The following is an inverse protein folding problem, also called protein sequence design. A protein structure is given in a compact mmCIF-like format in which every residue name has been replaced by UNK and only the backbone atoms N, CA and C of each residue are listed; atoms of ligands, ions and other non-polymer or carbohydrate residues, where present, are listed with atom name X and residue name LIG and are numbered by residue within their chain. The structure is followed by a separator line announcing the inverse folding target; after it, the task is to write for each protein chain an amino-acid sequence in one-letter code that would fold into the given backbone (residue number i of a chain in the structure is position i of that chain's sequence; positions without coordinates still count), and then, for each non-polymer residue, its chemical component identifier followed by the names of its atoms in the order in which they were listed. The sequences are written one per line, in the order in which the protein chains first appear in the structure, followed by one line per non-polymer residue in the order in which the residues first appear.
data_IF_065064610512
#
_entry.id   IF_065064610512
#
_cell.length_a   1.000
_cell.length_b   1.000
_cell.length_c   1.000
_cell.angle_alpha   90.00
_cell.angle_beta   90.00
_cell.angle_gamma   90.00
#
_symmetry.space_group_name_H-M   'P 1'
#
loop_
_entity.id
_entity.type
_entity.pdbx_description
1 polymer ?
#
# COMPACT_ATOMS: atom_id res chain seq x y z
N UNK A 1 10.59 -0.13 9.16
CA UNK A 1 10.73 -0.81 8.56
C UNK A 1 9.34 -1.55 7.83
N UNK A 2 9.63 -2.27 6.70
CA UNK A 2 8.41 -2.60 6.03
C UNK A 2 7.05 -3.74 7.23
N UNK A 3 5.85 -3.82 7.04
CA UNK A 3 5.21 -4.53 8.01
C UNK A 3 3.88 -4.66 7.02
N UNK A 4 3.53 -6.38 7.11
CA UNK A 4 2.51 -6.38 6.37
C UNK A 4 1.75 -6.20 7.32
N UNK A 5 0.25 -6.67 6.40
CA UNK A 5 -1.14 -6.16 6.80
C UNK A 5 -2.22 -7.11 6.34
N UNK A 6 -3.14 -8.09 6.59
CA UNK A 6 -4.18 -8.90 5.21
C UNK A 6 -5.19 -7.82 5.37
N UNK A 7 -5.60 -7.81 3.95
CA UNK A 7 -6.76 -6.55 3.19
C UNK A 7 -8.07 -7.75 3.03
N UNK A 8 -8.77 -7.39 3.21
CA UNK A 8 -9.76 -7.70 2.18
C UNK A 8 -10.85 -7.17 1.57
N UNK A 9 -11.33 -7.19 0.30
CA UNK A 9 -12.64 -6.95 -0.52
C UNK A 9 -13.53 -6.96 -0.51
N UNK A 10 -14.62 -6.66 0.41
CA UNK A 10 -15.95 -7.43 1.03
C UNK A 10 -16.52 -8.36 0.29
N UNK A 11 -17.18 -7.17 -1.17
CA UNK A 11 -18.01 -8.24 -2.00
C UNK A 11 -17.28 -9.31 -2.45
N UNK A 12 -16.22 -9.25 -2.52
CA UNK A 12 -15.94 -10.58 -3.74
C UNK A 12 -14.84 -11.88 -2.70
N UNK A 13 -14.82 -11.31 -1.45
CA UNK A 13 -14.11 -12.18 -0.18
C UNK A 13 -12.59 -12.21 -0.85
N UNK A 14 -12.00 -11.24 -1.59
CA UNK A 14 -10.79 -11.88 -2.03
C UNK A 14 -9.69 -11.48 -1.10
N UNK A 15 -8.77 -11.81 -0.73
CA UNK A 15 -7.59 -11.41 0.47
C UNK A 15 -6.57 -11.28 -0.18
N UNK A 16 -5.68 -10.34 0.04
CA UNK A 16 -4.74 -9.54 -0.39
C UNK A 16 -3.41 -9.25 1.24
N UNK A 17 -2.20 -9.08 1.04
CA UNK A 17 -1.06 -9.01 1.80
C UNK A 17 -0.64 -7.52 1.42
N UNK A 18 -1.33 -6.42 2.18
CA UNK A 18 -0.72 -4.96 2.08
C UNK A 18 0.39 -4.69 2.93
N UNK A 19 1.17 -3.86 2.81
CA UNK A 19 2.40 -3.22 3.61
C UNK A 19 2.19 -1.83 4.30
N UNK A 20 2.76 -1.31 4.98
CA UNK A 20 2.75 -0.04 5.16
C UNK A 20 4.63 0.12 5.61
N UNK A 21 4.83 1.23 5.54
CA UNK A 21 6.31 1.67 6.11
C UNK A 21 7.04 1.53 5.63
N UNK A 22 8.67 1.35 5.31
CA UNK A 22 9.42 1.82 3.93
C UNK A 22 9.22 0.97 3.30
N UNK A 23 9.61 0.82 1.86
CA UNK A 23 9.01 0.00 1.04
C UNK A 23 10.60 -0.31 0.32
N UNK A 24 11.19 -1.38 0.48
CA UNK A 24 12.54 -2.33 0.22
C UNK A 24 12.54 -2.45 -1.10
N UNK A 25 11.15 -3.29 -1.69
CA UNK A 25 11.05 -3.45 -3.19
C UNK A 25 10.67 -2.57 -4.06
N UNK A 26 10.33 -0.95 -3.58
CA UNK A 26 10.37 0.00 -4.23
C UNK A 26 11.66 0.38 -4.52
N UNK A 27 12.41 0.46 -3.01
CA UNK A 27 13.79 1.08 -3.13
C UNK A 27 14.54 0.57 -3.91
N UNK A 28 14.63 -1.07 -4.57
CA UNK A 28 15.70 -2.04 -5.56
C UNK A 28 14.88 -1.96 -7.15
N UNK A 29 13.54 -1.90 -6.89
CA UNK A 29 12.73 -2.29 -8.63
C UNK A 29 11.80 -0.69 -8.98
N UNK A 30 11.58 0.15 -7.89
CA UNK A 30 11.52 1.18 -8.14
C UNK A 30 10.05 1.04 -9.45
N UNK A 31 9.77 1.60 -10.31
CA UNK A 31 8.63 1.39 -11.31
C UNK A 31 8.16 0.43 -11.77
N UNK A 32 9.12 -0.77 -11.40
CA UNK A 32 8.00 -1.93 -11.96
C UNK A 32 7.16 -2.55 -10.74
N UNK A 33 7.66 -2.00 -9.46
CA UNK A 33 6.68 -2.86 -8.43
C UNK A 33 5.31 -2.34 -8.59
N UNK A 34 5.17 -1.11 -8.85
CA UNK A 34 3.20 -0.97 -9.50
C UNK A 34 3.27 -1.33 -10.65
N UNK A 35 3.98 -1.60 -11.69
CA UNK A 35 3.77 -2.33 -12.94
C UNK A 35 3.51 -4.32 -12.73
N UNK A 36 3.94 -4.73 -11.79
CA UNK A 36 3.59 -5.97 -10.92
C UNK A 36 2.56 -6.05 -10.63
N UNK A 37 1.85 -4.91 -9.82
CA UNK A 37 1.10 -4.97 -9.02
C UNK A 37 -0.50 -4.71 -9.59
N UNK A 38 -0.32 -4.44 -11.21
CA UNK A 38 -1.42 -3.85 -12.12
C UNK A 38 -1.60 -2.40 -12.32
N UNK A 39 -0.71 -1.61 -11.68
CA UNK A 39 -1.04 -0.19 -11.20
C UNK A 39 -0.35 0.56 -12.50
N UNK A 40 -0.90 0.37 -13.71
CA UNK A 40 -0.50 0.90 -14.89
C UNK A 40 -0.26 2.34 -14.99
N UNK A 41 -1.50 2.94 -14.65
CA UNK A 41 -0.70 4.31 -14.24
C UNK A 41 0.09 4.85 -13.73
N UNK A 42 0.25 4.25 -12.27
CA UNK A 42 0.83 5.26 -11.69
C UNK A 42 2.54 4.27 -12.20
N UNK A 43 2.69 3.34 -12.22
CA UNK A 43 4.26 2.75 -13.48
C UNK A 43 4.19 3.49 -13.77
N UNK A 44 3.56 3.85 -15.20
CA UNK A 44 4.03 4.99 -16.10
C UNK A 44 4.57 6.60 -15.54
N UNK A 45 3.28 7.15 -14.54
CA UNK A 45 3.59 8.29 -14.00
C UNK A 45 5.64 8.17 -12.98
N UNK A 46 5.83 6.84 -12.26
CA UNK A 46 7.22 6.35 -11.70
C UNK A 46 8.25 6.19 -12.10
N UNK A 47 7.90 5.49 -13.57
CA UNK A 47 8.77 5.72 -14.43
C UNK A 47 9.34 6.71 -14.96
N UNK A 48 8.58 8.28 -16.01
CA UNK A 48 8.56 9.23 -15.80
C UNK A 48 9.52 10.17 -15.15
N UNK A 49 9.02 10.42 -13.37
CA UNK A 49 9.12 10.84 -12.48
C UNK A 49 11.51 10.38 -12.33
N UNK A 50 11.08 8.89 -12.08
CA UNK A 50 12.50 8.09 -12.33
C UNK A 50 13.14 8.87 -13.12
N UNK A 51 13.26 8.85 -14.53
CA UNK A 51 13.98 9.26 -15.74
C UNK A 51 14.33 10.46 -15.57
N UNK A 52 13.33 11.17 -15.08
CA UNK A 52 13.36 12.76 -15.18
C UNK A 52 14.72 13.09 -13.96
N UNK A 53 14.70 12.38 -12.84
CA UNK A 53 15.28 12.65 -11.70
C UNK A 53 16.45 11.87 -11.06
N UNK A 54 17.00 11.13 -12.48
CA UNK A 54 17.85 9.98 -12.84
C UNK A 54 17.65 9.25 -11.76
N UNK A 55 16.79 8.64 -11.23
CA UNK A 55 17.08 7.52 -10.41
C UNK A 55 16.30 8.06 -8.52
N UNK A 56 16.82 9.85 -8.25
CA UNK A 56 16.53 10.17 -7.12
C UNK A 56 14.97 10.04 -6.55
N UNK A 57 14.05 9.97 -7.46
CA UNK A 57 12.55 9.27 -7.52
C UNK A 57 12.34 8.50 -6.71
N UNK A 58 13.38 7.83 -6.83
CA UNK A 58 12.95 5.86 -6.54
C UNK A 58 13.47 6.21 -4.36
N UNK A 59 14.28 6.82 -4.44
CA UNK A 59 14.57 6.89 -2.64
C UNK A 59 13.67 7.70 -2.14
N UNK A 60 13.02 8.57 -2.92
CA UNK A 60 12.38 9.74 -1.98
C UNK A 60 10.90 8.62 -1.97
N UNK A 61 10.68 8.05 -2.63
CA UNK A 61 9.34 7.29 -2.75
C UNK A 61 9.24 5.79 -2.17
N UNK A 62 10.80 5.08 -2.04
CA UNK A 62 10.23 4.30 -1.19
C UNK A 62 9.70 4.47 0.56
N UNK A 63 9.93 5.44 0.85
CA UNK A 63 9.14 5.94 1.76
C UNK A 63 7.95 5.94 1.95
N UNK A 64 7.28 6.58 0.61
CA UNK A 64 6.20 6.77 0.59
C UNK A 64 5.32 5.69 0.08
N UNK A 65 5.58 4.67 -0.98
CA UNK A 65 5.09 3.99 -1.98
C UNK A 65 3.92 3.30 -1.26
N UNK A 66 4.31 2.31 -0.29
CA UNK A 66 3.49 1.69 0.78
C UNK A 66 2.43 2.03 1.15
N UNK A 67 1.98 3.09 1.88
CA UNK A 67 1.05 4.15 2.60
C UNK A 67 0.17 4.26 1.06
N UNK A 68 1.32 4.93 0.04
CA UNK A 68 -0.03 5.42 -1.44
C UNK A 68 -0.66 3.96 -1.85
N UNK A 69 -0.07 3.17 -2.00
CA UNK A 69 -0.80 2.04 -2.05
C UNK A 69 -1.61 1.67 -0.92
N UNK A 70 -1.91 1.28 -0.23
CA UNK A 70 -2.74 1.19 0.83
C UNK A 70 -3.74 2.29 0.59
N UNK A 71 -3.75 3.43 0.54
CA UNK A 71 -4.70 4.38 0.35
C UNK A 71 -5.41 4.18 -0.74
N UNK A 72 -4.89 3.49 -1.92
CA UNK A 72 -5.60 3.14 -3.02
C UNK A 72 -6.17 1.70 -3.25
N UNK A 73 -5.94 0.99 -2.48
CA UNK A 73 -6.69 -0.34 -1.72
C UNK A 73 -7.96 0.48 -1.30
N UNK A 74 -7.87 1.05 -0.02
CA UNK A 74 -9.28 1.72 0.68
C UNK A 74 -9.58 2.47 -0.34
N UNK A 75 -9.12 3.57 -0.78
CA UNK A 75 -10.53 3.91 -2.30
C UNK A 75 -10.79 2.89 -3.16
N UNK A 76 -10.78 1.76 -3.34
CA UNK A 76 -11.36 0.46 -4.20
C UNK A 76 -11.64 -0.11 -3.29
N UNK A 77 -12.42 0.33 -2.06
CA UNK A 77 -12.99 -0.41 -0.77
C UNK A 77 -12.56 -1.84 -0.16
N UNK A 78 -11.64 -1.88 -0.55
CA UNK A 78 -10.96 -2.95 0.97
C UNK A 78 -10.49 -2.47 2.00
N UNK A 79 -10.51 -3.47 3.29
CA UNK A 79 -10.71 -3.22 4.58
C UNK A 79 -9.56 -4.20 5.04
N UNK A 80 -8.96 -3.63 6.27
CA UNK A 80 -7.97 -4.38 6.74
C UNK A 80 -8.99 -5.84 7.71
N UNK A 81 -8.08 -7.07 7.36
CA UNK A 81 -8.53 -8.24 7.84
C UNK A 81 -8.04 -9.09 8.69
N UNK A 82 -6.97 -8.50 9.40
CA UNK A 82 -6.10 -9.00 10.15
C UNK A 82 -6.48 -9.58 11.42
N UNK A 83 -5.58 -10.05 12.47
CA UNK A 83 -5.57 -10.01 13.87
C UNK A 83 -6.23 -8.38 14.40
N UNK A 84 -6.89 -8.28 15.36
CA UNK A 84 -7.18 -7.40 16.11
C UNK A 84 -5.99 -6.25 16.36
N UNK A 85 -4.85 -6.66 16.89
CA UNK A 85 -3.44 -6.37 17.25
C UNK A 85 -3.22 -5.33 15.96
N UNK A 86 -3.01 -5.90 14.80
CA UNK A 86 -2.30 -5.80 13.96
C UNK A 86 -3.23 -4.84 13.42
N UNK A 87 -4.61 -4.96 12.94
CA UNK A 87 -5.34 -3.75 12.59
C UNK A 87 -5.36 -2.55 12.94
N UNK A 88 -5.39 -2.85 14.45
CA UNK A 88 -5.16 -1.11 15.19
C UNK A 88 -3.86 -0.85 14.91
N UNK A 89 -3.10 -1.59 14.83
CA UNK A 89 -1.67 -0.88 14.43
C UNK A 89 -1.45 -0.46 13.20
N UNK A 90 -1.96 -0.99 11.93
CA UNK A 90 -1.72 -0.48 10.70
C UNK A 90 -2.49 0.61 10.45
N UNK A 91 -3.89 0.58 10.90
CA UNK A 91 -5.32 1.99 10.91
C UNK A 91 -4.54 3.13 11.36
N UNK A 92 -3.51 3.04 12.54
CA UNK A 92 -3.00 4.26 13.49
C UNK A 92 -1.41 4.69 12.53
N UNK A 93 -0.92 3.68 11.73
CA UNK A 93 -0.04 4.00 11.20
C UNK A 93 -0.41 4.42 9.36
N UNK A 94 -1.40 4.06 8.99
CA UNK A 94 -2.12 4.59 8.07
C UNK A 94 -3.01 5.58 7.97
N UNK A 95 -3.79 6.03 9.06
CA UNK A 95 -4.45 7.45 9.70
C UNK A 95 -5.71 6.90 8.98
N UNK A 96 -6.41 5.40 9.15
CA UNK A 96 -7.57 5.09 9.00
C UNK A 96 -8.01 4.91 10.07
N UNK A 97 -9.62 4.94 10.18
CA UNK A 97 -10.29 4.20 10.85
C UNK A 97 -10.90 2.93 11.07
N UNK A 98 -10.60 2.40 12.00
CA UNK A 98 -11.87 1.66 11.90
C UNK A 98 -12.90 0.97 12.01
N UNK A 99 -14.00 0.21 11.46
CA UNK A 99 -15.20 0.13 11.30
C UNK A 99 -15.73 -0.10 12.70
N UNK A 100 -16.27 0.67 13.46
CA UNK A 100 -17.38 0.33 15.12
C UNK A 100 -17.53 -1.16 14.64
N UNK A 101 -17.56 -2.11 15.51
CA UNK A 101 -17.77 -3.47 15.16
C UNK A 101 -19.14 -3.20 16.26
N UNK A 102 -20.17 -3.49 15.26
CA UNK A 102 -21.26 -3.88 15.32
C UNK A 102 -21.81 -5.04 16.61
N UNK A 103 -22.18 -4.96 17.59
CA UNK A 103 -22.70 -5.72 18.39
C UNK A 103 -23.38 -6.46 18.08
N UNK A 104 -23.79 -7.12 17.61
CA UNK A 104 -24.37 -8.73 17.03
C UNK A 104 -24.93 -9.24 18.27
#
# INVERSE_FOLDING_TARGET
MATAVIIKHPNSGMIKIGYYGFSWTYLFFGWFVPLFRGELGVAALHMLFSIITLGLWQVIVAFLYNRQYMTRMFMAGWVLADSEGNNEMAAQRLGVVLPKRGRK
#
